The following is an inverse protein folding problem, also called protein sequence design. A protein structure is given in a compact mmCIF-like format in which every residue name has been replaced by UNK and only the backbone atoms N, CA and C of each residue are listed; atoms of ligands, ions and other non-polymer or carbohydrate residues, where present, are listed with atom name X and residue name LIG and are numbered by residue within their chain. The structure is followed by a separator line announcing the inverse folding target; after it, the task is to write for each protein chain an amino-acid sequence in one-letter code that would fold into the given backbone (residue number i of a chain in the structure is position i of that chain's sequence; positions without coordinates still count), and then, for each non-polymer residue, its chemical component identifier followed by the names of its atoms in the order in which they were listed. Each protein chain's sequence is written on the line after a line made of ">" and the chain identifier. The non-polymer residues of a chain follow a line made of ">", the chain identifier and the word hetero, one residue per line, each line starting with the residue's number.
data_IF_676154699683
#
_entry.id   IF_676154699683
#
_cell.length_a   1.000
_cell.length_b   1.000
_cell.length_c   1.000
_cell.angle_alpha   90.00
_cell.angle_beta   90.00
_cell.angle_gamma   90.00
#
_symmetry.space_group_name_H-M   'P 1'
#
loop_
_entity.id
_entity.type
_entity.pdbx_description
1 polymer ?
#
# COMPACT_ATOMS: atom_id res chain seq x y z
N UNK A 1 -13.68 -16.29 -6.89
CA UNK A 1 -13.58 -15.46 -5.91
C UNK A 1 -13.20 -13.95 -6.07
N UNK A 2 -13.89 -12.89 -4.56
CA UNK A 2 -13.79 -11.81 -4.42
C UNK A 2 -12.52 -11.24 -4.64
N UNK A 3 -12.59 -10.18 -5.59
CA UNK A 3 -11.34 -9.53 -6.01
C UNK A 3 -10.09 -9.34 -5.21
N UNK A 4 -10.33 -9.08 -3.91
CA UNK A 4 -9.46 -9.00 -2.80
C UNK A 4 -8.69 -9.91 -2.63
N UNK A 5 -9.94 -11.44 -2.30
CA UNK A 5 -8.89 -12.28 -1.81
C UNK A 5 -8.11 -12.53 -2.97
N UNK A 6 -8.15 -12.45 -3.96
CA UNK A 6 -7.34 -13.14 -5.07
C UNK A 6 -6.04 -11.93 -5.33
N UNK A 7 -5.73 -10.89 -4.66
CA UNK A 7 -4.91 -9.81 -4.80
C UNK A 7 -3.97 -10.13 -2.92
N UNK A 8 -5.27 -10.81 -2.08
CA UNK A 8 -4.18 -10.82 -0.99
C UNK A 8 -3.20 -12.30 -1.36
N UNK A 9 -3.94 -13.63 -2.13
CA UNK A 9 -3.20 -14.65 -2.70
C UNK A 9 -2.00 -14.59 -3.37
N UNK A 10 -1.59 -13.63 -4.15
CA UNK A 10 -1.18 -12.67 -5.30
C UNK A 10 -0.08 -12.48 -4.65
N UNK A 11 -0.46 -11.56 -3.49
CA UNK A 11 0.45 -10.82 -2.72
C UNK A 11 1.82 -12.38 -2.06
N UNK A 12 1.28 -13.02 -1.42
CA UNK A 12 1.12 -13.61 -0.53
C UNK A 12 2.48 -15.01 -1.61
N UNK A 13 1.94 -14.98 -2.78
CA UNK A 13 2.78 -15.82 -3.53
C UNK A 13 4.01 -15.10 -4.33
N UNK A 14 3.82 -13.81 -4.64
CA UNK A 14 4.99 -13.05 -4.93
C UNK A 14 6.18 -12.76 -3.58
N UNK A 15 5.60 -12.64 -2.18
CA UNK A 15 6.34 -12.48 -1.28
C UNK A 15 7.41 -14.18 -0.44
N UNK A 16 6.85 -15.42 -1.23
CA UNK A 16 7.14 -16.46 -0.53
C UNK A 16 6.50 -16.83 0.20
N UNK A 17 5.17 -16.35 1.08
CA UNK A 17 4.69 -16.65 1.97
C UNK A 17 3.44 -17.66 2.31
N UNK A 18 3.14 -18.04 0.74
CA UNK A 18 1.50 -19.02 0.58
C UNK A 18 2.70 -20.54 0.98
N UNK A 19 1.60 -20.70 1.38
CA UNK A 19 1.38 -22.18 1.82
C UNK A 19 1.91 -23.14 0.76
N UNK A 20 2.83 -24.11 0.82
CA UNK A 20 3.55 -24.89 -0.67
C UNK A 20 2.55 -25.49 -1.83
N UNK A 21 1.48 -26.13 -0.86
CA UNK A 21 0.44 -26.53 -1.78
C UNK A 21 -0.64 -25.77 -2.71
N UNK A 22 -0.89 -24.63 -1.92
CA UNK A 22 -1.38 -23.72 -2.52
C UNK A 22 -0.56 -22.66 -3.68
N UNK A 23 0.51 -22.60 -3.41
CA UNK A 23 1.61 -22.23 -4.45
C UNK A 23 1.57 -23.36 -5.63
N UNK A 24 1.44 -24.29 -5.65
CA UNK A 24 1.70 -25.22 -7.00
C UNK A 24 0.36 -25.16 -7.72
N UNK A 25 -0.59 -25.13 -6.94
CA UNK A 25 -1.79 -24.97 -7.12
C UNK A 25 -1.79 -23.37 -8.28
N UNK A 26 -1.41 -22.08 -7.65
CA UNK A 26 -1.43 -20.93 -8.16
C UNK A 26 -0.68 -21.05 -9.19
N UNK A 27 0.46 -21.35 -9.55
CA UNK A 27 1.14 -21.55 -10.85
C UNK A 27 0.54 -22.36 -12.12
N UNK A 28 0.03 -23.35 -11.64
CA UNK A 28 -0.50 -23.95 -12.57
C UNK A 28 -2.07 -23.15 -13.12
N UNK A 29 -2.44 -22.65 -12.35
CA UNK A 29 -3.52 -21.46 -12.80
C UNK A 29 -2.63 -20.55 -13.93
N UNK A 30 -1.54 -19.94 -13.39
CA UNK A 30 -1.07 -19.08 -13.87
C UNK A 30 -0.33 -18.76 -15.44
N UNK A 31 -0.14 -20.53 -15.68
CA UNK A 31 0.58 -21.43 -16.66
C UNK A 31 -0.28 -20.66 -18.43
N UNK A 32 -1.51 -20.07 -18.18
CA UNK A 32 -2.53 -19.76 -18.97
C UNK A 32 -1.67 -18.67 -19.54
N UNK A 33 -1.30 -18.21 -21.21
CA UNK A 33 -0.50 -17.48 -21.85
C UNK A 33 -0.83 -15.63 -21.28
N UNK A 34 -2.36 -15.54 -20.85
CA UNK A 34 -2.23 -14.61 -20.96
C UNK A 34 -2.33 -13.68 -19.40
N UNK A 35 -2.51 -14.89 -18.24
CA UNK A 35 -2.57 -14.54 -16.69
C UNK A 35 -0.56 -14.42 -16.63
N UNK A 36 0.14 -15.60 -17.51
CA UNK A 36 1.64 -15.23 -17.12
C UNK A 36 2.41 -13.75 -17.64
N UNK A 37 2.11 -13.03 -18.91
CA UNK A 37 2.04 -11.77 -19.16
C UNK A 37 1.70 -10.83 -18.56
N UNK A 38 0.80 -11.06 -17.18
CA UNK A 38 0.19 -10.29 -16.56
C UNK A 38 0.83 -10.88 -15.24
N UNK A 39 1.08 -11.59 -14.67
CA UNK A 39 1.97 -12.01 -13.40
C UNK A 39 3.22 -11.54 -13.78
N UNK A 40 4.05 -11.88 -14.56
CA UNK A 40 5.09 -11.49 -15.05
C UNK A 40 5.42 -10.07 -14.98
N UNK A 41 4.50 -9.48 -15.18
CA UNK A 41 4.76 -8.06 -15.25
C UNK A 41 4.35 -7.45 -13.78
N UNK A 42 3.77 -8.15 -13.54
CA UNK A 42 3.38 -7.66 -12.05
C UNK A 42 4.69 -7.82 -11.05
N UNK A 43 4.74 -9.31 -11.19
CA UNK A 43 6.11 -9.98 -9.96
C UNK A 43 7.56 -8.54 -10.95
N UNK A 44 8.08 -8.32 -12.19
CA UNK A 44 8.82 -7.60 -12.24
C UNK A 44 8.92 -6.25 -11.94
N UNK A 45 7.31 -5.54 -11.51
CA UNK A 45 6.78 -4.26 -11.06
C UNK A 45 7.31 -4.05 -9.68
N UNK A 46 7.17 -4.99 -8.59
CA UNK A 46 7.47 -5.44 -7.45
C UNK A 46 8.80 -5.78 -6.74
N UNK A 47 9.62 -6.54 -7.73
CA UNK A 47 10.81 -6.30 -7.74
C UNK A 47 11.74 -4.48 -8.47
N UNK A 48 11.19 -4.07 -9.17
CA UNK A 48 11.62 -2.47 -9.55
C UNK A 48 11.31 -1.81 -8.41
N UNK A 49 9.71 -1.98 -7.08
CA UNK A 49 9.68 -1.10 -6.45
C UNK A 49 10.46 -1.51 -5.23
N UNK A 50 10.84 -2.53 -4.66
CA UNK A 50 11.56 -2.97 -4.25
C UNK A 50 13.62 -2.32 -4.43
N UNK A 51 14.07 -1.74 -5.76
CA UNK A 51 15.25 -1.46 -6.00
C UNK A 51 14.39 0.27 -5.75
N UNK A 52 13.55 0.38 -5.25
CA UNK A 52 13.68 2.00 -5.29
C UNK A 52 14.10 2.31 -3.87
N UNK A 53 15.30 2.99 -3.70
CA UNK A 53 15.85 3.68 -2.75
C UNK A 53 14.94 4.52 -2.04
N UNK A 54 14.67 4.32 -0.74
CA UNK A 54 13.85 5.14 0.17
C UNK A 54 14.51 6.62 0.12
N UNK A 55 14.57 7.38 -0.25
CA UNK A 55 14.68 9.17 0.08
C UNK A 55 14.66 9.52 1.02
N UNK A 56 15.60 9.57 2.37
CA UNK A 56 15.44 10.24 3.33
C UNK A 56 14.67 11.83 3.39
N UNK A 57 13.58 11.78 4.27
CA UNK A 57 12.50 12.63 4.05
C UNK A 57 13.48 14.05 4.97
N UNK A 58 13.36 15.28 4.31
CA UNK A 58 13.71 16.30 4.47
C UNK A 58 13.44 16.70 5.95
N UNK A 59 14.39 16.84 7.45
CA UNK A 59 13.84 16.96 8.42
C UNK A 59 12.69 18.47 8.67
N UNK A 60 13.22 19.41 7.94
CA UNK A 60 12.40 20.50 7.67
C UNK A 60 10.80 20.06 6.81
N UNK A 61 10.35 18.94 6.97
CA UNK A 61 9.35 18.44 6.46
C UNK A 61 8.70 18.10 7.53
N UNK A 62 9.12 17.04 8.41
CA UNK A 62 8.78 16.61 9.74
C UNK A 62 8.19 17.98 10.41
N UNK A 63 9.20 19.18 11.17
CA UNK A 63 8.90 20.42 11.39
C UNK A 63 7.04 20.79 10.56
N UNK A 64 7.28 21.13 9.27
CA UNK A 64 5.75 21.40 8.51
C UNK A 64 4.97 20.36 9.29
N UNK A 65 4.69 19.22 8.71
CA UNK A 65 3.27 18.32 9.31
C UNK A 65 3.38 18.71 10.32
N UNK A 66 4.11 18.65 11.47
CA UNK A 66 3.64 19.10 12.39
C UNK A 66 2.59 20.26 13.09
N UNK A 67 3.51 21.18 12.71
CA UNK A 67 3.08 22.76 12.78
C UNK A 67 1.67 22.34 11.91
N UNK A 68 1.33 21.69 10.43
CA UNK A 68 -0.33 21.61 9.62
C UNK A 68 -0.94 20.68 11.05
N UNK A 69 -0.78 19.60 11.35
CA UNK A 69 -1.31 18.80 12.20
C UNK A 69 -1.80 19.57 13.42
N UNK A 70 -1.16 20.51 13.86
CA UNK A 70 -1.60 21.01 15.09
C UNK A 70 -2.18 22.45 15.06
N UNK A 71 -2.37 22.82 14.00
CA UNK A 71 -2.92 24.01 13.37
C UNK A 71 -4.68 23.43 12.75
N UNK A 72 -4.59 22.06 12.46
CA UNK A 72 -5.80 21.56 12.19
C UNK A 72 -6.53 21.11 13.22
N UNK A 73 -6.07 21.28 14.32
CA UNK A 73 -6.67 20.54 15.74
C UNK A 73 -7.65 21.63 16.15
N UNK A 74 -8.21 22.70 16.04
CA UNK A 74 -9.22 23.21 17.35
C UNK A 74 -10.58 24.25 16.31
N UNK A 75 -11.69 23.41 16.24
CA UNK A 75 -12.70 24.44 15.64
C UNK A 75 -12.76 25.52 16.31
N UNK A 76 -12.35 26.63 16.37
CA UNK A 76 -12.98 27.87 17.29
C UNK A 76 -14.17 27.75 17.49
N UNK A 77 -14.50 27.27 18.97
CA UNK A 77 -15.77 27.48 19.56
C UNK A 77 -15.66 29.48 19.90
N UNK A 78 -16.50 30.11 18.43
CA UNK A 78 -16.80 31.52 18.77
C UNK A 78 -17.78 31.51 20.29
N UNK A 79 -16.74 32.14 21.56
CA UNK A 79 -17.53 32.46 22.64
C UNK A 79 -18.48 33.61 22.36
N UNK A 80 -20.24 33.17 22.02
CA UNK A 80 -20.95 34.54 22.14
C UNK A 80 -21.43 34.82 23.49
N UNK A 81 -20.74 35.80 23.33
CA UNK A 81 -21.26 37.23 24.55
C UNK A 81 -22.16 37.22 24.80
N UNK A 82 -23.16 36.68 25.70
CA UNK A 82 -24.40 37.30 25.82
C UNK A 82 -24.20 38.36 26.93
N UNK A 83 -23.73 39.39 26.36
CA UNK A 83 -24.50 40.93 27.59
C UNK A 83 -26.15 40.99 27.72
N UNK A 84 -26.54 40.46 28.67
CA UNK A 84 -27.92 41.19 29.32
C UNK A 84 -27.85 41.36 30.81
#
# INVERSE_FOLDING_TARGET
>A
MEHKIFLQLLSDFIDDELDFDLSDEFERELEDEFCCCFFNTFKKTVELCHQIEMQEVPQSLHYKIIKTIEHTGSPKKKRKNKRK
#
